data_IF_447069231353
#
_entry.id   IF_447069231353
#
_cell.length_a   1.000
_cell.length_b   1.000
_cell.length_c   1.000
_cell.angle_alpha   90.00
_cell.angle_beta   90.00
_cell.angle_gamma   90.00
#
_symmetry.space_group_name_H-M   'P 1'
#
loop_
_entity.id
_entity.type
_entity.pdbx_description
1 polymer ?
#
# COMPACT_ATOMS: atom_id res chain seq x y z
N UNK A 1 -5.71 -13.93 10.00
CA UNK A 1 -5.84 -12.96 10.25
C UNK A 1 -6.61 -11.91 9.22
N UNK A 2 -7.53 -11.38 10.10
CA UNK A 2 -8.37 -10.28 9.18
C UNK A 2 -7.85 -9.64 8.24
N UNK A 3 -8.49 -10.17 6.74
CA UNK A 3 -7.92 -9.03 5.29
C UNK A 3 -8.51 -7.86 5.50
N UNK A 4 -8.70 -6.73 6.78
CA UNK A 4 -9.06 -5.08 6.93
C UNK A 4 -7.66 -4.55 6.10
N UNK A 5 -8.00 -3.83 5.07
CA UNK A 5 -7.12 -2.99 4.59
C UNK A 5 -6.80 -2.07 5.86
N UNK A 6 -5.12 -1.54 5.99
CA UNK A 6 -4.55 -0.32 7.21
C UNK A 6 -4.83 1.06 5.79
N UNK A 7 -5.69 1.99 6.10
CA UNK A 7 -5.99 3.04 6.12
C UNK A 7 -4.57 3.95 6.00
N UNK A 8 -4.50 4.81 4.86
CA UNK A 8 -2.99 5.85 5.33
C UNK A 8 -3.59 6.96 6.20
N UNK A 9 -4.72 6.97 6.59
CA UNK A 9 -5.33 8.51 7.01
C UNK A 9 -5.32 7.48 8.87
N UNK A 10 -4.85 6.28 8.95
CA UNK A 10 -4.75 5.81 10.59
C UNK A 10 -3.54 6.21 10.74
N UNK A 11 -3.91 7.11 11.80
CA UNK A 11 -1.85 7.63 12.29
C UNK A 11 -1.20 6.99 12.83
N UNK A 12 -1.66 5.35 13.18
CA UNK A 12 -0.61 3.92 13.39
C UNK A 12 -0.36 3.11 12.05
N UNK A 13 -0.44 3.53 10.92
CA UNK A 13 -0.80 3.00 10.10
C UNK A 13 1.03 2.00 9.25
N UNK A 14 1.81 2.90 9.85
CA UNK A 14 3.07 2.30 9.72
C UNK A 14 3.33 1.08 10.86
N UNK A 15 2.90 1.61 12.20
CA UNK A 15 3.38 0.69 13.38
C UNK A 15 2.38 -0.64 12.94
N UNK A 16 1.16 -0.36 12.40
CA UNK A 16 0.09 -2.09 12.24
C UNK A 16 0.78 -2.19 10.70
N UNK A 17 1.41 -2.04 9.75
CA UNK A 17 1.87 -2.42 8.70
C UNK A 17 3.28 -3.08 9.20
N UNK A 18 4.03 -2.45 9.99
CA UNK A 18 5.37 -3.51 10.06
C UNK A 18 4.86 -4.53 11.20
N UNK A 19 4.30 -4.71 12.04
CA UNK A 19 3.54 -5.36 13.17
C UNK A 19 3.48 -6.83 11.83
N UNK A 20 2.25 -6.21 10.82
CA UNK A 20 1.71 -7.52 9.66
C UNK A 20 2.80 -7.61 8.76
N UNK A 21 4.12 -7.01 8.69
CA UNK A 21 4.87 -7.48 7.57
C UNK A 21 5.85 -8.09 8.83
N UNK A 22 5.98 -7.95 10.20
CA UNK A 22 6.97 -9.33 10.43
C UNK A 22 6.26 -10.50 10.99
N UNK A 23 4.97 -10.54 10.58
CA UNK A 23 3.35 -11.19 11.08
C UNK A 23 4.11 -12.60 9.89
N UNK A 24 4.00 -11.76 8.49
CA UNK A 24 4.39 -12.29 7.23
C UNK A 24 5.61 -12.73 6.85
N UNK A 25 6.91 -12.15 7.58
CA UNK A 25 7.70 -12.87 7.22
C UNK A 25 8.18 -14.04 8.66
N UNK A 26 7.75 -14.40 9.75
CA UNK A 26 7.74 -15.01 10.71
C UNK A 26 6.93 -16.31 9.74
N UNK A 27 5.78 -16.36 9.01
CA UNK A 27 4.79 -16.97 8.36
C UNK A 27 5.97 -17.76 7.47
N UNK A 28 6.57 -16.43 6.49
CA UNK A 28 7.21 -17.26 5.54
C UNK A 28 8.12 -18.31 5.82
N UNK A 29 9.19 -17.67 6.75
CA UNK A 29 10.50 -18.81 6.82
C UNK A 29 9.83 -19.93 8.38
N UNK A 30 8.70 -19.54 9.25
CA UNK A 30 7.88 -20.82 9.39
C UNK A 30 7.71 -22.19 8.57
N UNK A 31 6.99 -21.46 7.07
CA UNK A 31 6.58 -22.67 5.92
C UNK A 31 7.46 -23.16 5.15
N UNK A 32 8.59 -22.21 5.31
CA UNK A 32 9.99 -22.98 4.20
C UNK A 32 10.26 -24.22 5.01
N UNK A 33 10.95 -23.86 6.33
CA UNK A 33 11.71 -24.64 7.31
C UNK A 33 10.89 -25.80 7.25
N UNK A 34 9.42 -25.59 7.53
CA UNK A 34 8.83 -27.29 8.15
C UNK A 34 8.60 -28.04 6.27
N UNK A 35 8.30 -27.51 5.27
CA UNK A 35 8.31 -27.67 3.92
C UNK A 35 9.46 -28.49 4.06
N UNK A 36 11.24 -27.73 4.01
CA UNK A 36 12.36 -28.45 4.11
C UNK A 36 12.45 -29.54 5.10
N UNK A 37 11.66 -29.56 6.37
CA UNK A 37 11.82 -30.88 7.30
C UNK A 37 11.56 -31.60 6.78
N UNK A 38 10.05 -31.73 6.28
CA UNK A 38 9.30 -33.05 5.59
C UNK A 38 9.74 -32.82 4.06
N UNK A 39 10.49 -32.52 3.78
CA UNK A 39 11.61 -32.84 2.86
C UNK A 39 12.80 -34.09 3.06
N UNK A 40 12.99 -34.08 4.27
CA UNK A 40 14.11 -34.77 4.67
C UNK A 40 13.86 -36.18 5.22
N UNK A 41 12.84 -35.49 6.28
CA UNK A 41 12.13 -36.74 7.28
C UNK A 41 10.84 -37.22 6.43
N UNK A 42 10.32 -36.93 5.92
CA UNK A 42 8.85 -37.17 5.26
C UNK A 42 8.05 -37.53 6.71
N UNK A 43 7.78 -36.86 7.68
CA UNK A 43 7.17 -36.51 8.35
C UNK A 43 7.46 -34.93 9.02
N UNK A 44 6.48 -34.25 9.83
CA UNK A 44 6.31 -33.27 10.50
C UNK A 44 7.10 -33.39 12.08
N UNK A 45 6.75 -34.91 12.55
CA UNK A 45 7.32 -34.81 13.39
C UNK A 45 8.71 -34.47 14.24
N UNK A 46 9.14 -33.98 15.26
CA UNK A 46 9.75 -33.34 16.13
C UNK A 46 10.69 -31.95 15.00
N UNK A 47 9.90 -31.54 14.04
CA UNK A 47 9.90 -30.10 13.51
C UNK A 47 9.80 -28.94 14.65
N UNK A 48 10.93 -28.15 14.59
CA UNK A 48 11.51 -26.93 15.31
C UNK A 48 10.34 -26.42 14.69
N UNK A 49 9.68 -25.48 16.19
CA UNK A 49 8.68 -24.53 16.57
C UNK A 49 7.05 -25.51 15.51
N UNK A 50 7.10 -26.72 15.50
CA UNK A 50 5.75 -27.26 15.46
C UNK A 50 5.50 -28.12 16.17
N UNK A 51 4.63 -28.29 17.13
CA UNK A 51 3.78 -29.27 18.39
C UNK A 51 3.14 -30.40 17.76
N UNK A 52 3.87 -31.96 18.16
CA UNK A 52 3.60 -33.02 17.86
C UNK A 52 2.27 -33.37 17.30
N UNK A 53 1.33 -32.29 18.33
CA UNK A 53 0.08 -32.71 17.87
C UNK A 53 -0.31 -32.39 16.69
N UNK A 54 0.58 -30.95 16.18
CA UNK A 54 0.12 -30.25 14.97
C UNK A 54 1.11 -30.83 13.78
N UNK A 55 1.99 -31.67 14.24
CA UNK A 55 3.00 -32.07 13.07
C UNK A 55 1.76 -33.37 13.06
N UNK A 56 0.97 -34.07 13.47
CA UNK A 56 0.20 -35.66 13.47
C UNK A 56 -0.84 -35.20 12.54
N UNK A 57 -1.79 -33.94 12.34
CA UNK A 57 -2.49 -33.60 11.61
C UNK A 57 -1.85 -32.56 10.29
N UNK A 58 -0.62 -32.17 10.06
CA UNK A 58 -0.28 -32.29 8.94
C UNK A 58 0.19 -33.39 8.13
N UNK A 59 0.60 -34.29 8.65
CA UNK A 59 1.23 -35.98 8.81
C UNK A 59 -0.06 -36.65 8.20
N UNK A 60 -1.31 -36.46 8.95
CA UNK A 60 -2.58 -37.27 8.51
C UNK A 60 -3.07 -36.50 7.01
N UNK A 61 -2.77 -35.42 6.78
CA UNK A 61 -3.41 -34.46 6.05
C UNK A 61 -2.74 -34.87 4.62
N UNK A 62 -1.46 -34.81 4.39
CA UNK A 62 -1.24 -35.34 3.61
C UNK A 62 -1.05 -36.85 2.97
N UNK A 63 -1.17 -37.95 4.15
CA UNK A 63 -1.61 -39.23 3.49
C UNK A 63 -3.23 -39.19 3.02
N UNK A 64 -4.19 -38.81 3.59
CA UNK A 64 -5.61 -38.23 3.33
C UNK A 64 -5.75 -37.83 2.41
N UNK A 65 -4.56 -36.98 1.90
CA UNK A 65 -4.77 -36.05 0.10
C UNK A 65 -5.15 -36.98 -0.61
N UNK A 66 -6.20 -36.75 -1.29
CA UNK A 66 -6.25 -37.79 -3.06
C UNK A 66 -5.21 -36.80 -4.29
N UNK A 67 -4.41 -35.66 -3.76
CA UNK A 67 -4.00 -34.88 -4.83
C UNK A 67 -2.45 -35.42 -4.89
N UNK A 68 -2.04 -36.23 -5.82
CA UNK A 68 -0.77 -36.39 -5.76
C UNK A 68 -0.09 -35.49 -5.83
N UNK A 69 0.05 -34.30 -6.24
CA UNK A 69 0.60 -33.11 -6.75
C UNK A 69 1.10 -32.29 -5.27
N UNK A 70 0.28 -32.96 -4.55
CA UNK A 70 0.14 -31.88 -3.01
C UNK A 70 0.74 -32.64 -2.43
N UNK A 71 2.06 -32.75 -1.69
CA UNK A 71 2.78 -33.72 -0.58
C UNK A 71 3.36 -33.13 0.46
N UNK A 72 3.00 -31.84 0.14
CA UNK A 72 4.30 -30.89 1.18
C UNK A 72 2.93 -30.45 1.92
N UNK A 73 3.49 -29.75 3.19
CA UNK A 73 3.01 -29.43 4.72
C UNK A 73 2.05 -28.13 4.23
N UNK A 74 3.04 -27.12 3.52
CA UNK A 74 2.18 -25.86 2.90
C UNK A 74 2.60 -25.82 1.88
N UNK A 75 1.34 -25.88 0.69
CA UNK A 75 1.52 -25.73 -0.65
C UNK A 75 2.18 -24.78 -1.08
N UNK A 76 2.52 -24.96 -2.63
CA UNK A 76 3.15 -23.90 -3.46
C UNK A 76 2.77 -22.18 -3.48
N UNK A 77 1.46 -22.50 -3.86
CA UNK A 77 0.39 -21.33 -3.83
C UNK A 77 0.17 -20.49 -2.11
N UNK A 78 0.65 -20.89 -1.28
CA UNK A 78 0.75 -20.68 -0.17
C UNK A 78 1.36 -19.89 0.16
N UNK A 79 2.74 -20.55 0.18
CA UNK A 79 4.45 -19.23 0.29
C UNK A 79 3.84 -17.93 -1.16
N UNK A 80 3.79 -18.40 -2.31
CA UNK A 80 3.97 -17.60 -3.29
C UNK A 80 2.77 -16.20 -2.79
N UNK A 81 1.62 -16.93 -2.35
CA UNK A 81 0.62 -15.59 -1.70
C UNK A 81 0.91 -15.26 -1.00
N UNK A 82 1.22 -15.90 0.23
CA UNK A 82 2.20 -14.72 1.31
C UNK A 82 3.44 -13.84 1.13
N UNK A 83 4.22 -14.26 0.09
CA UNK A 83 5.71 -13.67 -0.70
C UNK A 83 5.02 -12.63 -1.37
N UNK A 84 4.20 -12.11 -2.18
CA UNK A 84 3.10 -11.17 -2.94
C UNK A 84 2.59 -10.25 -1.65
N UNK A 85 2.26 -10.94 -0.40
CA UNK A 85 2.04 -9.89 0.52
C UNK A 85 3.16 -9.62 1.48
N UNK A 86 3.80 -9.69 1.73
CA UNK A 86 5.14 -9.28 1.80
C UNK A 86 5.47 -8.19 0.93
N UNK A 87 6.03 -8.53 -0.30
CA UNK A 87 6.25 -7.36 -1.24
C UNK A 87 5.09 -6.21 -1.28
N UNK A 88 3.62 -6.64 -1.10
CA UNK A 88 2.83 -5.54 -1.22
C UNK A 88 2.68 -4.50 0.05
N UNK A 89 2.89 -5.16 1.50
CA UNK A 89 3.12 -4.40 2.55
C UNK A 89 4.76 -3.62 2.39
N UNK A 90 5.66 -4.19 2.21
CA UNK A 90 6.83 -3.80 2.07
C UNK A 90 6.53 -1.95 0.86
N UNK A 91 6.40 -2.55 -0.45
CA UNK A 91 5.99 -1.03 -1.18
C UNK A 91 5.16 -0.22 -0.16
N UNK A 92 3.83 -0.14 0.74
CA UNK A 92 2.89 0.43 1.06
C UNK A 92 3.77 1.39 2.38
N UNK A 93 4.78 0.57 3.24
CA UNK A 93 5.73 1.25 4.23
C UNK A 93 6.45 2.19 3.45
N UNK A 94 7.18 1.56 2.19
CA UNK A 94 8.07 2.59 1.58
C UNK A 94 7.19 3.56 0.93
N UNK A 95 6.48 3.33 0.38
CA UNK A 95 5.13 4.78 0.20
C UNK A 95 5.00 6.04 1.43
N UNK A 96 4.42 5.29 2.51
CA UNK A 96 4.08 6.24 3.72
C UNK A 96 4.88 7.00 4.19
N UNK A 97 6.25 6.20 4.31
CA UNK A 97 7.72 6.63 4.68
C UNK A 97 7.87 8.22 3.83
N UNK A 98 8.14 7.57 2.34
CA UNK A 98 8.43 8.61 1.47
C UNK A 98 7.52 10.12 1.88
N UNK A 99 6.29 9.58 1.58
CA UNK A 99 5.35 10.95 2.01
C UNK A 99 5.50 11.50 3.24
N UNK A 100 5.70 10.64 4.34
CA UNK A 100 6.39 11.61 5.71
C UNK A 100 7.59 12.34 5.31
N UNK A 101 7.94 11.93 5.20
CA UNK A 101 9.67 12.34 4.55
C UNK A 101 9.44 13.74 3.47
N UNK A 102 9.18 13.19 2.60
CA UNK A 102 9.38 14.42 1.87
C UNK A 102 8.00 15.03 1.10
N UNK A 103 6.86 14.82 1.91
CA UNK A 103 5.89 15.97 2.18
C UNK A 103 5.51 15.82 0.37
N UNK A 104 4.21 16.61 0.47
CA UNK A 104 3.50 17.26 -0.76
C UNK A 104 3.38 18.87 -0.61
N UNK A 105 3.53 19.74 -1.36
CA UNK A 105 3.35 21.12 -1.85
C UNK A 105 2.00 21.40 -2.44
N UNK A 106 1.29 22.29 -2.06
CA UNK A 106 0.45 22.77 -2.70
C UNK A 106 0.72 24.22 -3.98
N UNK A 107 -0.21 24.75 -4.91
CA UNK A 107 0.15 25.71 -5.27
C UNK A 107 -1.34 26.43 -5.80
N UNK A 108 -0.99 27.84 -6.49
CA UNK A 108 -1.86 28.78 -7.12
C UNK A 108 -1.86 28.20 -8.21
N UNK A 109 -2.92 27.90 -9.03
CA UNK A 109 -3.68 27.87 -10.44
C UNK A 109 -5.03 29.00 -10.61
N UNK A 110 -5.06 29.38 -11.72
CA UNK A 110 -5.99 30.78 -12.58
C UNK A 110 -7.32 29.98 -11.74
N UNK A 111 -7.99 30.81 -10.56
CA UNK A 111 -9.36 31.24 -9.93
C UNK A 111 -9.31 29.89 -8.85
N UNK A 112 -8.48 29.93 -8.05
CA UNK A 112 -8.45 29.35 -6.99
C UNK A 112 -6.86 28.73 -6.57
N UNK A 113 -6.61 27.84 -5.80
CA UNK A 113 -5.90 27.43 -4.73
C UNK A 113 -5.29 25.43 -5.08
N UNK A 114 -4.86 24.67 -5.16
CA UNK A 114 -4.44 24.02 -4.37
C UNK A 114 -3.76 23.60 -2.98
N UNK A 115 -4.37 23.05 -2.09
CA UNK A 115 -3.88 23.11 -0.67
C UNK A 115 -3.87 21.81 -0.31
N UNK A 116 -2.31 21.58 0.08
CA UNK A 116 -2.00 19.99 0.80
C UNK A 116 -2.60 20.23 2.37
N UNK A 117 -3.69 19.36 2.70
CA UNK A 117 -4.13 19.29 4.08
C UNK A 117 -3.32 17.95 4.95
N UNK A 118 -2.46 17.75 5.74
CA UNK A 118 -1.96 16.98 6.24
C UNK A 118 -2.73 16.28 7.13
N UNK A 119 -3.36 17.00 8.00
CA UNK A 119 -4.64 16.70 9.38
C UNK A 119 -5.41 16.15 8.68
N UNK A 120 -5.78 16.20 7.57
CA UNK A 120 -7.03 14.72 7.11
C UNK A 120 -6.47 13.92 5.86
N UNK A 121 -5.60 14.20 5.66
CA UNK A 121 -4.72 13.31 4.73
C UNK A 121 -5.96 13.37 3.22
N UNK A 122 -5.96 15.35 2.64
CA UNK A 122 -6.28 15.42 1.54
C UNK A 122 -5.47 16.37 0.67
N UNK A 123 -5.53 16.34 -0.39
CA UNK A 123 -5.39 17.24 -1.84
C UNK A 123 -6.83 18.02 -1.81
N UNK A 124 -6.47 19.44 -1.46
CA UNK A 124 -8.05 20.07 -1.57
C UNK A 124 -7.54 20.95 -2.58
N UNK A 125 -9.07 21.61 -3.16
CA UNK A 125 -8.47 22.40 -4.38
C UNK A 125 -10.16 22.99 -4.42
N UNK A 126 -9.33 24.79 -4.02
CA UNK A 126 -9.89 25.67 -3.95
C UNK A 126 -10.53 26.38 -4.95
N UNK A 127 -11.61 27.09 -5.30
CA UNK A 127 -11.89 27.68 -6.12
C UNK A 127 -12.85 29.20 -5.97
N UNK A 128 -12.00 30.26 -6.46
CA UNK A 128 -12.67 31.38 -6.07
C UNK A 128 -14.28 31.89 -6.58
N UNK A 129 -14.53 31.14 -7.62
CA UNK A 129 -15.75 31.16 -7.95
C UNK A 129 -16.74 29.48 -7.74
N UNK A 130 -17.55 29.13 -8.04
CA UNK A 130 -17.86 27.55 -8.16
C UNK A 130 -17.96 27.50 -9.40
N UNK A 131 -17.15 26.43 -9.77
CA UNK A 131 -16.98 25.67 -11.40
C UNK A 131 -17.99 25.31 -11.82
N UNK A 132 -18.07 25.46 -12.76
CA UNK A 132 -19.44 25.18 -14.09
C UNK A 132 -19.61 23.59 -13.96
N UNK A 133 -20.41 23.02 -14.58
CA UNK A 133 -21.23 21.35 -14.92
C UNK A 133 -20.02 20.67 -15.20
N UNK A 134 -19.44 20.97 -16.19
CA UNK A 134 -18.32 20.22 -16.87
C UNK A 134 -16.91 19.98 -16.56
N UNK A 135 -16.70 21.06 -15.47
CA UNK A 135 -15.09 21.14 -14.78
C UNK A 135 -15.61 20.33 -13.56
N UNK A 136 -16.91 20.35 -12.84
CA UNK A 136 -17.04 19.76 -11.82
C UNK A 136 -17.20 18.24 -12.40
N UNK A 137 -17.66 17.78 -13.41
CA UNK A 137 -18.04 16.10 -14.24
C UNK A 137 -16.34 15.96 -14.28
N UNK A 138 -15.35 16.47 -15.20
CA UNK A 138 -13.64 16.55 -14.85
C UNK A 138 -13.37 16.33 -13.45
N UNK A 139 -13.96 16.49 -12.17
CA UNK A 139 -12.91 16.41 -10.89
C UNK A 139 -13.55 15.19 -10.66
N UNK A 140 -14.80 15.00 -10.78
CA UNK A 140 -15.81 13.78 -10.13
C UNK A 140 -14.86 12.57 -11.24
N UNK A 141 -14.67 12.66 -12.11
CA UNK A 141 -13.72 11.63 -13.17
C UNK A 141 -12.41 11.03 -12.78
N UNK A 142 -12.02 12.19 -12.34
CA UNK A 142 -10.25 12.41 -11.37
C UNK A 142 -10.64 12.30 -10.19
N UNK A 143 -11.60 11.54 -9.23
CA UNK A 143 -11.89 10.64 -8.47
C UNK A 143 -11.89 12.17 -7.35
N UNK A 144 -11.87 13.33 -7.28
CA UNK A 144 -12.61 14.75 -6.47
C UNK A 144 -13.81 14.64 -6.35
N UNK A 145 -13.87 14.85 -4.69
CA UNK A 145 -15.78 14.69 -4.42
C UNK A 145 -16.11 16.49 -3.43
N UNK A 146 -16.60 17.19 -4.03
CA UNK A 146 -17.17 18.27 -2.89
C UNK A 146 -17.31 18.01 -1.59
N UNK A 147 -16.54 18.62 -0.87
CA UNK A 147 -16.64 18.95 0.69
C UNK A 147 -17.70 20.08 0.91
N UNK A 148 -18.87 20.15 1.44
CA UNK A 148 -19.09 21.24 2.02
C UNK A 148 -18.57 21.67 3.18
N UNK A 149 -18.09 20.66 4.02
CA UNK A 149 -17.32 21.26 5.65
C UNK A 149 -16.60 22.16 5.11
N UNK A 150 -15.57 21.98 3.90
CA UNK A 150 -14.24 22.26 4.07
C UNK A 150 -14.43 23.41 2.43
N UNK A 151 -15.61 23.63 2.21
CA UNK A 151 -15.86 24.18 0.98
C UNK A 151 -14.86 23.77 -0.28
N UNK A 152 -14.42 22.85 -0.36
CA UNK A 152 -13.53 22.38 -1.32
C UNK A 152 -13.79 21.07 -2.00
N UNK A 153 -13.17 21.15 -3.78
CA UNK A 153 -13.12 19.80 -4.20
C UNK A 153 -11.67 18.69 -3.53
N UNK A 154 -12.12 17.65 -3.02
CA UNK A 154 -11.11 16.92 -2.04
C UNK A 154 -10.84 15.73 -2.62
N UNK A 155 -10.07 14.87 -2.68
CA UNK A 155 -9.42 13.43 -2.39
C UNK A 155 -8.17 13.27 -1.84
N UNK A 156 -8.47 11.89 -1.37
CA UNK A 156 -6.66 11.03 -0.42
C UNK A 156 -5.90 11.93 -1.31
N UNK A 157 -4.30 12.42 -0.14
CA UNK A 157 -3.28 12.85 -0.75
C UNK A 157 -2.70 11.39 -0.83
N UNK A 158 -1.71 11.52 -2.16
CA UNK A 158 -1.21 10.40 -2.40
C UNK A 158 -0.88 10.74 -3.50
N UNK A 159 0.44 10.37 -4.23
CA UNK A 159 1.09 10.02 -5.82
C UNK A 159 0.36 10.51 -6.72
N UNK A 160 -1.10 9.85 -6.69
CA UNK A 160 -2.00 10.07 -7.73
C UNK A 160 -2.87 10.50 -7.56
N UNK A 161 -3.31 11.71 -6.24
CA UNK A 161 -3.62 12.59 -6.37
C UNK A 161 -3.12 13.91 -7.27
N UNK A 162 -1.88 14.03 -7.17
CA UNK A 162 -1.22 14.77 -7.41
C UNK A 162 -0.77 14.41 -8.98
N UNK A 163 -0.98 13.31 -9.91
CA UNK A 163 -0.77 12.98 -11.21
C UNK A 163 -1.97 12.94 -11.17
N UNK A 164 -3.40 13.08 -10.93
CA UNK A 164 -4.55 12.94 -11.53
C UNK A 164 -4.68 14.57 -12.04
N UNK A 165 -4.66 15.57 -11.11
CA UNK A 165 -4.43 16.97 -11.62
C UNK A 165 -3.60 17.38 -12.78
N UNK A 166 -2.25 16.49 -13.13
CA UNK A 166 -1.76 16.86 -14.23
C UNK A 166 -2.42 16.94 -15.54
N UNK A 167 -3.96 16.48 -15.66
CA UNK A 167 -5.08 16.14 -16.62
C UNK A 167 -5.99 16.63 -16.52
N UNK A 168 -6.19 18.13 -15.53
CA UNK A 168 -7.28 18.49 -15.39
C UNK A 168 -6.69 20.13 -15.80
N UNK A 169 -7.00 20.68 -16.48
CA UNK A 169 -6.07 22.21 -17.34
C UNK A 169 -6.59 23.24 -16.20
N UNK A 170 -7.52 23.50 -16.11
CA UNK A 170 -7.98 24.58 -14.72
C UNK A 170 -7.59 24.76 -13.81
N UNK A 171 -6.51 23.27 -13.23
CA UNK A 171 -5.89 23.25 -11.86
C UNK A 171 -4.65 23.54 -12.11
N UNK A 172 -4.18 23.63 -13.15
CA UNK A 172 -2.64 23.77 -13.83
C UNK A 172 -2.25 24.92 -12.76
N UNK A 173 -1.02 24.99 -12.31
CA UNK A 173 0.05 25.87 -11.99
C UNK A 173 0.50 27.16 -12.98
N UNK A 174 0.17 28.38 -12.58
CA UNK A 174 0.24 29.77 -13.33
C UNK A 174 1.18 29.54 -13.88
N UNK A 175 2.58 29.02 -13.44
CA UNK A 175 4.13 28.94 -14.17
C UNK A 175 3.97 28.27 -15.34
N UNK A 176 2.51 27.38 -16.10
CA UNK A 176 3.07 26.75 -16.62
C UNK A 176 3.09 25.52 -16.83
N UNK A 177 3.95 24.65 -15.94
CA UNK A 177 4.29 23.44 -15.06
C UNK A 177 3.41 22.51 -14.75
N UNK A 178 3.79 21.44 -14.62
CA UNK A 178 2.27 20.63 -14.41
C UNK A 178 2.59 20.12 -12.09
N UNK A 179 1.20 20.27 -11.78
CA UNK A 179 1.26 19.98 -10.14
C UNK A 179 2.33 18.76 -9.82
N UNK A 180 2.41 17.84 -11.09
CA UNK A 180 3.71 17.10 -10.51
C UNK A 180 5.18 17.14 -10.35
N UNK A 181 5.29 18.64 -11.23
CA UNK A 181 7.00 19.29 -11.21
C UNK A 181 7.22 19.80 -10.25
N UNK A 182 6.45 20.72 -9.82
CA UNK A 182 6.29 21.13 -8.17
C UNK A 182 6.85 20.25 -6.78
N UNK A 183 6.35 19.07 -6.82
CA UNK A 183 6.49 18.10 -5.96
C UNK A 183 8.13 18.12 -5.49
N UNK A 184 8.45 17.83 -3.71
CA UNK A 184 9.62 18.20 -3.91
C UNK A 184 9.93 16.32 -4.35
N UNK A 185 11.28 16.17 -4.83
CA UNK A 185 11.79 14.92 -5.09
C UNK A 185 12.34 14.41 -3.92
N UNK A 186 12.37 12.92 -3.71
CA UNK A 186 13.04 12.28 -2.84
C UNK A 186 14.42 12.81 -3.23
N UNK A 187 15.78 13.10 -2.20
CA UNK A 187 16.68 12.89 -2.29
C UNK A 187 17.34 11.29 -2.70
N UNK A 188 18.11 11.18 -4.37
CA UNK A 188 18.28 9.85 -5.23
C UNK A 188 19.84 9.40 -3.70
N UNK A 189 18.63 8.31 -3.52
CA UNK A 189 19.91 7.58 -3.10
C UNK A 189 21.36 7.57 -3.82
N UNK A 190 22.52 7.71 -3.23
CA UNK A 190 23.38 7.43 -3.58
C UNK A 190 23.68 6.54 -3.67
N UNK A 191 23.87 5.61 -4.83
CA UNK A 191 23.69 4.38 -5.24
C UNK A 191 25.16 3.90 -4.93
N UNK A 192 26.25 4.27 -4.74
CA UNK A 192 27.61 4.33 -4.54
C UNK A 192 28.90 3.63 -5.56
N UNK A 193 28.04 3.63 -6.57
CA UNK A 193 28.60 2.72 -7.83
C UNK A 193 29.81 3.58 -8.27
N UNK A 194 31.01 3.16 -7.32
CA UNK A 194 32.62 3.37 -7.36
C UNK A 194 33.00 1.96 -7.46
#
# INVERSE_FOLDING_TARGET
>A
MSNKAISSSDPNALEKLNAKLEACEKRQTFMKEVNAYYRKFGTCQGCPGVSDEMAAKIDTKIESSSYSWDKQPFASYELTNNNSEIKRIKQRINELERHREVGFVGWKFAGGEAVVNNDINRLQLFFDERPDKERCSVLKRKGFHWSPREGAWQRQLNDNAIYAVNYVDFVNPLDGKKPTDLQPKAPQRDTGAR
#
